data_IF_361173366330
#
_entry.id   IF_361173366330
#
_cell.length_a   1.000
_cell.length_b   1.000
_cell.length_c   1.000
_cell.angle_alpha   90.00
_cell.angle_beta   90.00
_cell.angle_gamma   90.00
#
_symmetry.space_group_name_H-M   'P 1'
#
loop_
_entity.id
_entity.type
_entity.pdbx_description
1 polymer ?
#
# COMPACT_ATOMS: atom_id res chain seq x y z
N UNK A 1 -42.90 30.21 -14.85
CA UNK A 1 -41.55 29.64 -15.47
C UNK A 1 -40.65 30.65 -14.38
N UNK A 2 -40.66 31.42 -13.30
CA UNK A 2 -40.15 32.19 -12.36
C UNK A 2 -39.76 31.27 -11.12
N UNK A 3 -40.49 30.43 -10.62
CA UNK A 3 -39.92 29.33 -9.48
C UNK A 3 -38.89 28.58 -10.13
N UNK A 4 -38.61 28.28 -11.28
CA UNK A 4 -37.55 27.06 -11.28
C UNK A 4 -36.20 27.75 -12.20
N UNK A 5 -36.40 29.53 -12.37
CA UNK A 5 -35.06 30.09 -12.84
C UNK A 5 -34.35 30.28 -10.92
N UNK A 6 -35.24 30.80 -10.23
CA UNK A 6 -35.43 31.10 -8.88
C UNK A 6 -33.92 29.51 -7.91
N UNK A 7 -34.90 28.65 -8.07
CA UNK A 7 -34.03 27.42 -7.82
C UNK A 7 -33.05 26.89 -8.56
N UNK A 8 -33.19 26.98 -9.77
CA UNK A 8 -32.06 27.11 -10.29
C UNK A 8 -30.52 27.89 -9.99
N UNK A 9 -31.11 29.32 -10.01
CA UNK A 9 -29.72 30.46 -9.52
C UNK A 9 -29.38 29.96 -7.92
N UNK A 10 -30.34 29.42 -7.13
CA UNK A 10 -30.16 28.72 -5.86
C UNK A 10 -29.49 27.90 -6.06
N UNK A 11 -29.05 26.98 -6.50
CA UNK A 11 -28.49 26.01 -6.70
C UNK A 11 -27.49 26.00 -7.45
N UNK A 12 -27.06 27.40 -8.30
CA UNK A 12 -25.67 27.63 -8.99
C UNK A 12 -24.98 28.26 -7.93
N UNK A 13 -25.50 28.88 -6.71
CA UNK A 13 -24.88 29.57 -5.96
C UNK A 13 -24.49 28.73 -4.83
N UNK A 14 -25.22 27.96 -4.35
CA UNK A 14 -24.67 26.79 -3.63
C UNK A 14 -23.03 25.90 -4.15
N UNK A 15 -23.63 25.37 -5.33
CA UNK A 15 -22.36 24.81 -5.91
C UNK A 15 -20.97 26.05 -5.77
N UNK A 16 -21.22 27.46 -6.41
CA UNK A 16 -19.90 28.20 -6.41
C UNK A 16 -19.40 28.44 -4.90
N UNK A 17 -20.60 28.91 -4.37
CA UNK A 17 -19.73 29.04 -2.97
C UNK A 17 -19.27 27.52 -2.02
N UNK A 18 -19.92 26.60 -2.33
CA UNK A 18 -18.80 25.21 -1.82
C UNK A 18 -17.91 25.05 -2.63
N UNK A 19 -17.74 25.25 -3.73
CA UNK A 19 -16.41 25.30 -4.43
C UNK A 19 -15.21 26.21 -4.28
N UNK A 20 -15.56 28.02 -3.84
CA UNK A 20 -15.09 28.72 -3.26
C UNK A 20 -14.43 28.31 -2.17
N UNK A 21 -15.82 27.84 -1.55
CA UNK A 21 -14.64 26.99 0.32
C UNK A 21 -13.99 25.84 0.16
N UNK A 22 -14.37 25.06 -0.44
CA UNK A 22 -13.29 23.82 -0.72
C UNK A 22 -12.14 24.42 -1.16
N UNK A 23 -11.81 25.46 -2.58
CA UNK A 23 -10.24 25.85 -2.71
C UNK A 23 -9.84 26.69 -1.98
N UNK A 24 -10.26 27.88 -0.73
CA UNK A 24 -9.65 28.07 0.02
C UNK A 24 -9.49 27.49 1.13
N UNK A 25 -10.39 26.69 1.95
CA UNK A 25 -10.05 25.42 2.43
C UNK A 25 -8.41 24.51 2.39
N UNK A 26 -8.56 24.22 0.70
CA UNK A 26 -7.52 23.45 -0.32
C UNK A 26 -6.16 24.27 -0.37
N UNK A 27 -6.31 25.64 -0.30
CA UNK A 27 -5.29 25.95 -0.32
C UNK A 27 -4.33 26.47 1.04
N UNK A 28 -5.02 27.03 1.98
CA UNK A 28 -4.71 26.82 3.65
C UNK A 28 -4.03 25.59 3.88
N UNK A 29 -4.47 24.37 3.53
CA UNK A 29 -4.52 23.16 4.17
C UNK A 29 -2.99 23.14 3.21
N UNK A 30 -2.99 23.21 2.10
CA UNK A 30 -1.21 23.81 1.36
C UNK A 30 -0.23 24.39 1.76
N UNK A 31 -0.67 25.99 2.35
CA UNK A 31 0.25 26.68 2.72
C UNK A 31 0.87 26.41 4.63
N UNK A 32 -0.68 25.62 5.25
CA UNK A 32 -0.18 25.55 6.55
C UNK A 32 -0.44 24.15 7.41
N UNK A 33 -0.68 23.19 6.32
CA UNK A 33 -1.01 21.71 6.75
C UNK A 33 0.05 20.80 7.87
N UNK A 34 1.49 21.99 7.37
CA UNK A 34 2.48 21.06 8.92
C UNK A 34 2.28 22.01 10.01
N UNK A 35 1.92 22.75 9.92
CA UNK A 35 1.85 23.62 11.58
C UNK A 35 0.52 23.24 11.86
N UNK A 36 -0.76 22.78 11.06
CA UNK A 36 -1.84 22.43 11.83
C UNK A 36 -1.27 21.19 12.70
N UNK A 37 -0.48 20.49 11.59
CA UNK A 37 -0.45 18.96 11.85
C UNK A 37 1.07 18.72 13.19
N UNK A 38 1.26 19.69 13.71
CA UNK A 38 2.24 20.32 14.59
C UNK A 38 1.36 20.36 16.16
N UNK A 39 0.35 21.81 15.44
CA UNK A 39 -0.49 21.98 16.80
C UNK A 39 -1.40 21.13 17.08
N UNK A 40 -1.87 19.95 16.55
CA UNK A 40 -2.59 18.88 16.70
C UNK A 40 -1.97 17.90 17.44
N UNK A 41 -0.66 18.01 17.07
CA UNK A 41 -0.05 16.68 17.83
C UNK A 41 0.91 17.68 19.24
N UNK A 42 1.04 18.26 19.43
CA UNK A 42 1.34 18.83 20.73
C UNK A 42 0.33 19.25 21.62
N UNK A 43 -0.86 19.02 21.64
CA UNK A 43 -1.84 18.78 22.48
C UNK A 43 -1.92 17.42 23.10
N UNK A 44 -0.84 16.12 22.84
CA UNK A 44 -0.53 14.94 22.85
C UNK A 44 -0.04 15.10 23.89
N UNK A 45 -0.02 13.97 25.12
CA UNK A 45 1.14 13.93 25.84
C UNK A 45 2.68 13.32 25.28
N UNK A 46 3.65 14.13 25.82
CA UNK A 46 4.61 13.66 25.37
C UNK A 46 5.10 11.87 24.85
N UNK A 47 4.63 11.23 25.80
CA UNK A 47 4.52 9.26 26.08
C UNK A 47 3.99 9.23 24.48
N UNK A 48 3.14 10.04 23.80
CA UNK A 48 2.43 9.61 22.85
C UNK A 48 2.92 10.12 21.37
N UNK A 49 3.14 11.03 21.77
CA UNK A 49 3.40 12.38 20.42
C UNK A 49 4.23 11.58 19.00
N UNK A 50 5.03 11.19 19.73
CA UNK A 50 6.18 10.52 18.44
C UNK A 50 5.14 9.83 18.05
N UNK A 51 4.92 8.29 18.59
CA UNK A 51 4.04 7.31 18.11
C UNK A 51 2.26 7.73 17.03
N UNK A 52 2.00 8.67 17.44
CA UNK A 52 1.21 9.95 16.83
C UNK A 52 1.79 10.42 15.49
N UNK A 53 2.38 10.79 15.68
CA UNK A 53 3.49 11.63 14.17
C UNK A 53 3.83 10.60 13.66
N UNK A 54 4.44 9.60 13.84
CA UNK A 54 5.06 8.47 12.76
C UNK A 54 3.80 7.59 12.42
N UNK A 55 2.76 7.27 12.98
CA UNK A 55 1.56 7.14 12.39
C UNK A 55 0.90 7.78 11.51
N UNK A 56 0.76 9.17 11.71
CA UNK A 56 0.45 10.34 10.86
C UNK A 56 1.25 10.20 9.46
N UNK A 57 2.42 10.05 9.52
CA UNK A 57 3.53 10.04 8.10
C UNK A 57 3.27 8.72 7.56
N UNK A 58 3.52 8.02 8.15
CA UNK A 58 2.65 6.52 7.67
C UNK A 58 1.57 6.16 6.78
N UNK A 59 0.55 7.24 7.54
CA UNK A 59 -0.77 6.67 6.93
C UNK A 59 -0.67 7.47 5.48
N UNK A 60 -0.17 9.05 6.15
CA UNK A 60 0.04 9.95 4.77
C UNK A 60 0.57 9.47 3.21
N UNK A 61 1.97 8.85 3.93
CA UNK A 61 2.64 8.13 2.49
C UNK A 61 1.90 7.05 2.15
N UNK A 62 1.18 6.39 2.56
CA UNK A 62 0.34 5.20 1.99
C UNK A 62 -0.62 6.04 1.11
N UNK A 63 -1.37 7.02 1.84
CA UNK A 63 -2.40 7.86 0.69
C UNK A 63 -1.89 8.56 -0.28
N UNK A 64 -1.20 9.02 -0.23
CA UNK A 64 -0.37 9.54 -0.93
C UNK A 64 0.54 8.36 -2.68
N UNK A 65 0.55 7.22 -1.83
CA UNK A 65 0.88 5.81 -2.94
C UNK A 65 -0.41 5.46 -3.32
N UNK A 66 -1.20 5.43 -2.76
CA UNK A 66 -2.80 5.03 -3.13
C UNK A 66 -3.30 5.87 -4.26
N UNK A 67 -3.07 7.36 -4.16
CA UNK A 67 -4.15 8.11 -4.88
C UNK A 67 -3.17 8.46 -6.50
N UNK A 68 -1.57 7.51 -6.33
CA UNK A 68 -0.89 8.09 -7.03
C UNK A 68 -1.15 6.89 -7.93
N UNK A 69 -1.42 5.29 -7.27
CA UNK A 69 -2.06 4.22 -8.01
C UNK A 69 -2.79 3.99 -8.61
N UNK A 70 -4.30 4.92 -8.01
CA UNK A 70 -5.98 4.77 -8.93
C UNK A 70 -5.75 5.60 -9.55
N UNK A 71 -4.92 7.19 -9.70
CA UNK A 71 -4.57 7.87 -10.65
C UNK A 71 -4.12 7.35 -12.00
N UNK A 72 -2.78 6.38 -11.61
CA UNK A 72 -2.56 5.73 -13.16
C UNK A 72 -3.19 4.77 -13.46
N UNK A 73 -3.40 4.02 -12.68
CA UNK A 73 -4.77 2.62 -13.42
C UNK A 73 -5.69 3.46 -13.96
N UNK A 74 -6.71 4.78 -13.11
CA UNK A 74 -7.77 5.53 -14.31
C UNK A 74 -7.30 6.02 -15.55
N UNK A 75 -5.82 6.35 -15.66
CA UNK A 75 -5.60 7.10 -17.05
C UNK A 75 -5.36 5.70 -18.03
N UNK A 76 -4.82 4.66 -17.58
CA UNK A 76 -4.45 3.59 -18.51
C UNK A 76 -5.97 3.34 -19.09
N UNK A 77 -7.10 3.25 -17.48
CA UNK A 77 -8.14 2.37 -18.24
C UNK A 77 -9.18 3.56 -19.42
N UNK A 78 -8.99 4.90 -19.16
CA UNK A 78 -9.49 5.98 -19.77
C UNK A 78 -8.70 5.90 -20.83
N UNK A 79 -7.70 6.37 -20.96
CA UNK A 79 -6.57 5.82 -22.31
C UNK A 79 -7.28 5.13 -23.20
N UNK A 80 -7.03 3.00 -22.96
CA UNK A 80 -7.11 2.35 -23.65
C UNK A 80 -8.60 1.75 -23.96
N UNK A 81 -9.93 2.41 -22.96
CA UNK A 81 -11.10 2.03 -23.37
C UNK A 81 -11.62 3.53 -24.13
N UNK A 82 -11.09 4.37 -24.05
CA UNK A 82 -11.23 5.62 -24.71
C UNK A 82 -10.59 5.55 -26.45
N UNK A 83 -9.69 4.88 -26.06
CA UNK A 83 -8.97 4.82 -27.85
C UNK A 83 -9.67 3.84 -28.44
N UNK A 84 -9.72 2.96 -27.66
CA UNK A 84 -10.79 1.42 -28.57
C UNK A 84 -12.17 2.22 -29.08
N UNK A 85 -12.71 3.04 -28.22
CA UNK A 85 -14.31 3.68 -28.58
C UNK A 85 -14.04 4.28 -29.51
N UNK A 86 -12.61 5.24 -29.95
CA UNK A 86 -12.97 6.55 -30.82
C UNK A 86 -12.41 5.20 -31.94
N UNK A 87 -11.48 4.34 -32.15
CA UNK A 87 -11.32 3.36 -33.28
C UNK A 87 -12.69 2.73 -34.35
N UNK A 88 -13.51 2.51 -32.48
CA UNK A 88 -14.51 1.91 -33.32
C UNK A 88 -15.55 3.16 -33.81
N UNK A 89 -15.01 4.35 -33.60
CA UNK A 89 -15.98 5.29 -34.03
C UNK A 89 -17.91 5.23 -32.96
N UNK A 90 -17.35 5.06 -32.09
CA UNK A 90 -18.41 4.90 -30.64
C UNK A 90 -18.55 6.43 -30.84
N UNK A 91 -19.96 6.86 -31.17
CA UNK A 91 -20.29 8.24 -30.28
C UNK A 91 -20.09 8.57 -29.11
N UNK A 92 -19.33 9.76 -28.71
CA UNK A 92 -19.53 9.88 -26.77
C UNK A 92 -18.31 9.04 -26.52
N UNK A 93 -16.77 8.50 -27.44
CA UNK A 93 -16.02 8.32 -27.29
C UNK A 93 -15.13 9.27 -26.03
N UNK A 94 -15.25 10.27 -25.82
CA UNK A 94 -14.50 11.31 -24.97
C UNK A 94 -15.36 11.19 -23.77
N UNK A 95 -16.42 11.41 -23.93
CA UNK A 95 -17.55 11.46 -22.33
C UNK A 95 -17.62 10.44 -21.40
N UNK A 96 -17.36 8.89 -22.44
CA UNK A 96 -17.59 7.77 -21.88
C UNK A 96 -16.17 7.86 -21.43
N UNK A 97 -14.60 7.88 -22.20
CA UNK A 97 -13.73 7.89 -21.39
C UNK A 97 -13.20 8.61 -19.91
N UNK A 98 -13.89 9.89 -20.03
CA UNK A 98 -13.82 10.61 -18.97
C UNK A 98 -14.63 9.93 -17.81
N UNK A 99 -15.50 9.46 -18.06
CA UNK A 99 -16.73 8.39 -17.04
C UNK A 99 -15.89 7.68 -16.45
N UNK A 100 -15.30 7.23 -17.18
CA UNK A 100 -14.72 5.75 -17.07
C UNK A 100 -12.97 6.56 -16.00
N UNK A 101 -12.77 7.26 -16.44
CA UNK A 101 -11.76 7.70 -15.72
C UNK A 101 -12.05 8.07 -14.28
N UNK A 102 -13.03 9.20 -14.17
CA UNK A 102 -14.16 9.26 -13.06
C UNK A 102 -14.30 8.33 -12.13
N UNK A 103 -14.53 6.72 -12.72
CA UNK A 103 -15.11 6.02 -12.09
C UNK A 103 -14.32 5.32 -11.64
N UNK A 104 -13.37 5.34 -11.92
CA UNK A 104 -11.87 4.58 -11.50
C UNK A 104 -11.68 4.91 -9.91
N UNK A 105 -11.98 6.14 -9.61
CA UNK A 105 -11.89 6.20 -8.46
C UNK A 105 -12.75 5.73 -7.36
N UNK A 106 -13.74 4.86 -7.46
CA UNK A 106 -14.56 3.84 -6.98
C UNK A 106 -14.41 2.66 -7.41
N UNK A 107 -13.60 2.30 -6.63
CA UNK A 107 -13.31 0.52 -6.74
C UNK A 107 -14.83 -0.40 -7.30
N UNK A 108 -14.86 -0.72 -8.14
CA UNK A 108 -15.91 -2.06 -8.30
C UNK A 108 -17.11 -1.34 -9.07
N UNK A 109 -17.75 -0.11 -8.30
CA UNK A 109 -18.71 0.43 -9.00
C UNK A 109 -18.59 0.94 -9.90
N UNK A 110 -17.03 1.84 -10.00
CA UNK A 110 -17.16 2.64 -11.30
C UNK A 110 -16.74 1.95 -12.68
N UNK A 111 -15.65 0.77 -12.75
CA UNK A 111 -15.72 0.16 -13.93
C UNK A 111 -16.95 -0.27 -14.35
N UNK A 112 -18.13 -0.80 -13.33
CA UNK A 112 -19.09 -1.79 -13.36
C UNK A 112 -20.32 -0.65 -14.41
N UNK A 113 -19.91 0.79 -13.94
CA UNK A 113 -21.36 1.75 -14.10
C UNK A 113 -20.77 2.11 -15.77
N UNK A 114 -19.72 2.62 -15.69
CA UNK A 114 -18.51 3.12 -16.92
C UNK A 114 -18.83 2.36 -18.26
N UNK A 115 -18.39 0.75 -17.70
CA UNK A 115 -18.01 -0.04 -18.93
C UNK A 115 -19.55 -0.57 -19.05
N UNK A 116 -21.01 -0.70 -18.59
CA UNK A 116 -22.04 -0.99 -18.71
C UNK A 116 -22.48 -0.06 -19.76
N UNK A 117 -22.46 1.59 -19.67
CA UNK A 117 -22.57 2.40 -20.06
C UNK A 117 -21.93 2.79 -21.47
N UNK A 118 -21.22 2.74 -21.38
CA UNK A 118 -20.45 2.18 -22.84
C UNK A 118 -20.24 1.15 -23.86
N UNK A 119 -20.76 -0.15 -23.01
CA UNK A 119 -21.82 -0.75 -23.95
C UNK A 119 -22.91 -1.09 -24.36
N UNK A 120 -23.72 -0.12 -23.69
CA UNK A 120 -25.25 0.20 -24.08
C UNK A 120 -25.14 1.62 -25.00
N UNK A 121 -24.03 2.46 -24.78
CA UNK A 121 -24.17 3.48 -26.22
C UNK A 121 -23.75 2.81 -27.17
N UNK A 122 -22.80 2.11 -27.07
CA UNK A 122 -21.87 0.95 -28.59
C UNK A 122 -23.19 0.00 -28.97
N UNK A 123 -24.04 -0.47 -28.05
CA UNK A 123 -25.41 -0.99 -28.55
C UNK A 123 -26.79 -0.17 -29.78
N UNK A 124 -26.91 0.97 -28.96
CA UNK A 124 -27.79 1.71 -29.03
C UNK A 124 -27.17 2.19 -30.52
N UNK A 125 -25.96 3.06 -30.83
CA UNK A 125 -25.38 3.67 -31.59
C UNK A 125 -25.29 2.43 -33.21
N UNK A 126 -24.78 1.51 -33.01
CA UNK A 126 -24.21 0.85 -34.05
C UNK A 126 -24.55 -0.69 -33.73
N UNK A 127 -25.49 -1.04 -32.89
CA UNK A 127 -26.07 -2.69 -33.04
C UNK A 127 -25.18 -3.49 -32.53
N UNK A 128 -25.31 -4.69 -32.10
CA UNK A 128 -25.32 -5.83 -31.38
C UNK A 128 -23.71 -6.24 -31.69
N UNK A 129 -23.19 -6.41 -32.76
CA UNK A 129 -21.71 -6.65 -32.71
C UNK A 129 -21.27 -5.94 -32.01
N UNK A 130 -21.32 -4.43 -32.58
CA UNK A 130 -20.23 -3.08 -31.95
C UNK A 130 -20.47 -3.33 -30.09
N UNK A 131 -21.46 -3.51 -29.53
CA UNK A 131 -21.83 -3.74 -28.23
C UNK A 131 -20.69 -4.86 -27.77
N UNK A 132 -20.75 -6.20 -28.44
CA UNK A 132 -19.60 -7.23 -27.97
C UNK A 132 -18.42 -7.25 -28.24
N UNK A 133 -18.08 -6.38 -29.56
CA UNK A 133 -16.72 -6.00 -29.37
C UNK A 133 -16.00 -4.84 -28.44
N UNK A 134 -17.13 -3.91 -27.85
CA UNK A 134 -17.08 -2.62 -26.43
C UNK A 134 -16.68 -3.70 -25.64
N UNK A 135 -17.54 -4.97 -25.20
CA UNK A 135 -17.65 -5.36 -23.83
C UNK A 135 -16.34 -6.32 -24.16
N UNK A 136 -15.78 -6.95 -25.19
CA UNK A 136 -14.49 -7.89 -25.30
C UNK A 136 -13.46 -6.43 -25.28
N UNK A 137 -13.06 -5.61 -25.29
CA UNK A 137 -12.00 -4.11 -25.16
C UNK A 137 -12.27 -4.01 -23.65
N UNK A 138 -13.58 -3.94 -22.83
CA UNK A 138 -13.49 -3.68 -21.88
C UNK A 138 -13.10 -4.83 -21.17
N UNK A 139 -13.11 -6.00 -21.12
CA UNK A 139 -12.88 -7.05 -20.61
C UNK A 139 -11.32 -7.23 -20.60
N UNK A 140 -10.64 -6.77 -21.96
CA UNK A 140 -9.36 -7.01 -22.52
C UNK A 140 -8.40 -5.78 -21.52
N UNK A 141 -8.60 -4.60 -21.42
CA UNK A 141 -8.43 -3.82 -20.50
C UNK A 141 -8.71 -4.14 -19.17
N UNK A 142 -9.59 -4.65 -18.56
CA UNK A 142 -9.36 -5.15 -17.15
C UNK A 142 -8.36 -6.36 -16.69
N UNK A 143 -8.49 -7.01 -17.62
CA UNK A 143 -7.68 -8.27 -17.49
C UNK A 143 -5.66 -7.56 -17.77
N UNK A 144 -6.09 -6.85 -18.68
CA UNK A 144 -4.28 -5.92 -18.63
C UNK A 144 -4.00 -5.28 -17.13
N UNK A 145 -4.89 -4.29 -16.59
CA UNK A 145 -5.39 -4.04 -15.29
C UNK A 145 -4.53 -5.19 -14.50
N UNK A 146 -5.12 -6.25 -14.02
CA UNK A 146 -5.55 -7.20 -13.18
C UNK A 146 -3.88 -7.97 -13.02
N UNK A 147 -3.46 -8.31 -13.94
CA UNK A 147 -2.47 -8.82 -14.68
C UNK A 147 -1.04 -7.96 -14.54
N UNK A 148 -1.11 -7.10 -14.80
CA UNK A 148 0.10 -5.87 -15.42
C UNK A 148 0.29 -4.84 -14.36
N UNK A 149 -1.03 -3.74 -14.23
CA UNK A 149 -0.91 -2.90 -13.51
C UNK A 149 -0.87 -3.27 -11.77
N UNK A 150 -2.06 -3.82 -11.20
CA UNK A 150 -2.19 -4.49 -9.90
C UNK A 150 -0.80 -5.03 -9.75
N UNK A 151 0.01 -5.75 -10.20
CA UNK A 151 1.34 -5.98 -9.40
C UNK A 151 3.19 -5.07 -9.17
N UNK A 152 2.71 -4.23 -10.40
CA UNK A 152 3.37 -2.84 -10.28
C UNK A 152 2.69 -1.89 -10.06
N UNK A 153 1.32 -2.10 -9.46
CA UNK A 153 1.29 -0.53 -8.78
C UNK A 153 0.57 -0.98 -7.15
N UNK A 154 0.00 -2.19 -6.95
CA UNK A 154 -0.04 -2.83 -5.84
C UNK A 154 1.39 -3.21 -4.74
N UNK A 155 2.41 -3.80 -5.35
CA UNK A 155 3.20 -4.29 -4.70
C UNK A 155 3.92 -3.73 -3.66
N UNK A 156 3.33 -3.20 -3.17
CA UNK A 156 3.81 -2.00 -1.31
C UNK A 156 2.55 -1.52 -1.16
N UNK A 157 1.74 -1.41 -1.51
CA UNK A 157 0.32 -0.97 -1.23
C UNK A 157 -0.28 -2.01 -0.31
N UNK A 158 -0.56 -1.32 1.17
CA UNK A 158 -1.97 -1.81 1.86
C UNK A 158 -3.17 -2.88 1.74
N UNK A 159 -2.56 -4.44 2.25
CA UNK A 159 -3.77 -5.33 2.26
C UNK A 159 -4.73 -5.18 3.18
N UNK A 160 -5.50 -4.13 2.18
CA UNK A 160 -7.09 -4.22 3.15
C UNK A 160 -7.86 -5.41 2.63
N UNK A 161 -8.60 -5.53 3.67
CA UNK A 161 -9.57 -7.12 3.51
C UNK A 161 -10.62 -6.01 2.75
N UNK A 162 -11.23 -7.29 1.27
CA UNK A 162 -12.18 -6.21 0.39
C UNK A 162 -13.37 -6.31 1.18
N UNK A 163 -13.85 -7.18 2.02
CA UNK A 163 -14.90 -6.61 3.20
C UNK A 163 -14.67 -5.25 3.61
N UNK A 164 -13.87 -4.45 4.12
CA UNK A 164 -13.63 -3.34 5.08
C UNK A 164 -13.84 -2.58 3.65
N UNK A 165 -13.08 -2.77 2.32
CA UNK A 165 -13.29 -1.86 1.45
C UNK A 165 -14.77 -1.70 0.63
N UNK A 166 -15.75 -2.58 0.73
CA UNK A 166 -17.40 -2.58 0.37
C UNK A 166 -18.04 -1.39 1.95
N UNK A 167 -17.62 -2.01 2.83
CA UNK A 167 -18.16 -1.26 3.91
C UNK A 167 -18.03 0.23 4.10
N UNK A 168 -16.63 0.58 4.25
CA UNK A 168 -16.30 1.28 3.73
C UNK A 168 -16.83 2.58 2.77
N UNK A 169 -16.97 2.18 1.74
CA UNK A 169 -17.41 2.62 0.16
C UNK A 169 -18.96 3.03 0.66
N UNK A 170 -19.94 1.76 1.27
CA UNK A 170 -21.07 1.77 1.72
C UNK A 170 -21.33 2.71 2.46
N UNK A 171 -20.41 2.93 3.76
CA UNK A 171 -20.50 3.82 4.69
C UNK A 171 -20.46 5.02 4.32
N UNK A 172 -19.33 5.68 3.80
CA UNK A 172 -18.62 6.73 2.87
C UNK A 172 -19.84 7.62 1.88
N UNK A 173 -20.80 6.36 1.28
CA UNK A 173 -21.58 7.33 0.28
C UNK A 173 -23.00 7.60 1.40
N UNK A 174 -23.40 6.67 2.19
CA UNK A 174 -24.45 7.26 3.06
C UNK A 174 -24.39 8.87 3.65
N UNK A 175 -22.99 8.68 3.96
CA UNK A 175 -22.05 10.09 5.04
C UNK A 175 -22.41 11.09 4.35
N UNK A 176 -21.63 10.78 2.80
CA UNK A 176 -21.38 12.24 2.16
C UNK A 176 -21.58 11.97 0.68
N UNK A 177 -22.63 10.93 -0.15
CA UNK A 177 -22.93 10.61 -1.30
C UNK A 177 -21.67 10.30 -2.29
N UNK A 178 -21.52 10.78 -3.03
CA UNK A 178 -20.74 9.78 -3.73
C UNK A 178 -18.93 10.45 -3.27
N UNK A 179 -19.43 11.79 -3.12
CA UNK A 179 -18.13 12.03 -2.62
C UNK A 179 -17.00 11.14 -1.19
N UNK A 180 -17.94 11.03 -0.50
CA UNK A 180 -17.69 9.84 0.69
C UNK A 180 -17.70 8.84 0.02
N UNK A 181 -18.28 8.23 -0.99
CA UNK A 181 -17.63 6.82 -1.92
C UNK A 181 -16.34 6.75 -1.92
N UNK A 182 -15.70 7.97 -2.68
CA UNK A 182 -14.74 8.48 -3.21
C UNK A 182 -13.73 8.29 -2.23
N UNK A 183 -13.83 8.99 -1.31
CA UNK A 183 -12.82 9.26 -0.30
C UNK A 183 -12.77 7.94 1.05
N UNK A 184 -13.42 7.11 0.68
CA UNK A 184 -13.77 5.67 1.81
C UNK A 184 -12.86 5.50 1.41
N UNK A 185 -11.98 5.01 0.48
CA UNK A 185 -10.90 3.84 0.09
C UNK A 185 -9.28 4.87 0.82
N UNK A 186 -9.30 5.56 0.04
CA UNK A 186 -8.00 6.79 0.43
C UNK A 186 -7.72 6.55 2.28
N UNK A 187 -9.24 6.94 3.30
CA UNK A 187 -9.03 6.87 4.20
C UNK A 187 -8.74 5.93 5.10
N UNK A 188 -9.31 4.61 4.81
CA UNK A 188 -9.37 3.30 5.26
C UNK A 188 -7.80 2.93 4.76
N UNK A 189 -7.51 3.34 4.07
CA UNK A 189 -5.85 3.16 3.50
C UNK A 189 -4.86 3.94 4.65
N UNK A 190 -5.01 5.22 4.47
CA UNK A 190 -4.57 5.88 5.74
C UNK A 190 -4.96 5.47 7.25
N UNK A 191 -6.30 5.36 7.47
CA UNK A 191 -6.49 4.59 9.11
C UNK A 191 -5.85 2.75 9.31
N UNK A 192 -5.47 2.32 8.59
CA UNK A 192 -5.48 1.11 8.45
C UNK A 192 -3.83 1.01 8.63
N UNK A 193 -2.54 1.89 7.83
CA UNK A 193 -0.97 1.84 8.21
C UNK A 193 -1.27 2.53 9.50
N UNK A 194 -2.17 3.70 10.11
CA UNK A 194 -1.50 4.46 10.84
C UNK A 194 -1.57 3.92 12.44
N UNK A 195 -2.92 2.99 12.46
CA UNK A 195 -3.20 2.35 13.41
C UNK A 195 -2.10 1.07 13.35
N UNK A 196 -1.84 0.80 11.96
CA UNK A 196 -0.26 -0.25 12.46
C UNK A 196 0.43 0.09 13.03
N UNK A 197 0.91 1.21 13.08
CA UNK A 197 1.94 1.59 13.45
C UNK A 197 1.97 2.62 15.40
N UNK A 198 0.58 2.60 15.02
CA UNK A 198 0.40 2.93 16.86
C UNK A 198 -0.05 1.81 17.45
N UNK A 199 -0.21 -0.08 16.90
CA UNK A 199 -0.44 -0.88 17.32
C UNK A 199 0.94 -1.65 17.38
N UNK A 200 1.79 -1.22 16.64
CA UNK A 200 3.14 -1.86 16.62
C UNK A 200 4.04 -1.79 17.78
N UNK A 201 4.27 -3.01 18.74
CA UNK A 201 5.27 -2.86 19.83
C UNK A 201 6.63 -2.28 19.24
N UNK A 202 6.87 -1.55 20.38
CA UNK A 202 7.89 -0.57 20.22
C UNK A 202 9.37 -1.86 19.91
N UNK A 203 9.81 -1.73 18.62
CA UNK A 203 11.17 -2.56 18.42
C UNK A 203 12.27 -2.70 19.61
N UNK A 204 12.48 -1.35 20.12
CA UNK A 204 13.34 -1.12 21.00
C UNK A 204 12.81 -1.69 22.83
N UNK A 205 11.64 -1.99 22.61
CA UNK A 205 10.89 -2.17 23.56
C UNK A 205 11.21 -3.56 23.71
N UNK A 206 11.23 -4.65 22.55
CA UNK A 206 11.19 -6.24 22.84
C UNK A 206 13.27 -6.33 22.30
N UNK A 207 13.42 -5.64 22.11
CA UNK A 207 15.33 -5.63 21.54
C UNK A 207 15.36 -5.42 23.80
N UNK A 208 14.99 -4.68 24.20
CA UNK A 208 15.80 -4.37 25.63
C UNK A 208 14.67 -5.55 26.53
N UNK A 209 13.52 -6.03 26.05
CA UNK A 209 12.80 -7.03 26.81
C UNK A 209 13.71 -8.82 26.48
N UNK A 210 13.95 -8.65 25.63
CA UNK A 210 14.97 -9.64 25.09
C UNK A 210 16.26 -9.64 25.66
N UNK A 211 16.89 -8.22 25.37
CA UNK A 211 18.46 -8.24 26.63
C UNK A 211 18.32 -8.68 27.99
N UNK A 212 17.13 -8.08 28.55
CA UNK A 212 16.74 -8.50 29.83
C UNK A 212 16.51 -10.12 29.79
N UNK A 213 16.04 -10.30 28.98
CA UNK A 213 15.88 -12.11 29.49
C UNK A 213 17.18 -12.85 29.44
N UNK A 214 17.94 -12.63 28.01
CA UNK A 214 19.30 -13.14 27.77
C UNK A 214 20.04 -12.80 28.90
N UNK A 215 20.01 -11.64 29.35
CA UNK A 215 21.04 -11.28 30.69
C UNK A 215 20.51 -12.22 32.07
N UNK A 216 18.93 -12.79 32.53
CA UNK A 216 19.02 -13.00 33.23
C UNK A 216 19.09 -14.48 32.93
N UNK A 217 19.27 -15.41 31.98
CA UNK A 217 19.91 -16.41 31.59
C UNK A 217 21.26 -16.71 32.05
N UNK A 218 21.89 -15.60 31.27
CA UNK A 218 23.27 -15.78 32.11
C UNK A 218 23.35 -15.66 33.51
N UNK A 219 22.66 -14.64 34.14
CA UNK A 219 23.07 -14.99 35.90
C UNK A 219 22.61 -15.74 36.23
N UNK A 220 21.30 -16.38 35.72
CA UNK A 220 21.46 -17.63 36.33
C UNK A 220 21.67 -19.34 36.25
N UNK A 221 22.61 -19.05 35.05
CA UNK A 221 23.62 -20.52 35.29
C UNK A 221 24.30 -20.50 36.81
N UNK A 222 24.24 -21.53 37.70
CA UNK A 222 24.98 -21.43 38.72
C UNK A 222 26.06 -21.78 37.81
N UNK A 223 27.44 -21.67 39.03
CA UNK A 223 29.03 -21.78 39.17
C UNK A 223 29.00 -23.04 39.13
N UNK A 224 28.33 -24.07 38.63
CA UNK A 224 29.27 -25.59 38.35
C UNK A 224 29.96 -26.03 37.16
N UNK A 225 31.20 -25.23 37.67
CA UNK A 225 32.42 -25.98 36.59
C UNK A 225 32.59 -27.11 37.07
N UNK A 226 32.08 -28.16 36.62
CA UNK A 226 32.71 -29.33 36.62
C UNK A 226 33.51 -29.59 35.75
N UNK A 227 34.82 -30.01 36.14
CA UNK A 227 36.14 -30.47 35.63
C UNK A 227 35.92 -31.80 34.54
N UNK A 228 35.35 -31.01 33.20
CA UNK A 228 35.45 -32.86 32.14
C UNK A 228 35.10 -31.87 31.07
N UNK A 229 34.62 -30.77 30.91
CA UNK A 229 34.11 -30.37 29.25
C UNK A 229 35.24 -29.95 28.34
N UNK A 230 35.20 -30.60 27.18
CA UNK A 230 36.37 -30.41 25.96
C UNK A 230 36.64 -29.35 25.78
N UNK A 231 38.03 -29.04 25.57
CA UNK A 231 38.23 -27.67 25.22
C UNK A 231 37.08 -26.41 23.84
N UNK A 232 36.78 -27.04 23.00
CA UNK A 232 35.76 -26.46 22.18
C UNK A 232 34.87 -25.35 22.69
N UNK A 233 34.85 -25.65 23.93
CA UNK A 233 33.33 -24.55 24.50
C UNK A 233 34.20 -23.05 24.71
N UNK A 234 36.00 -22.79 24.35
CA UNK A 234 36.40 -21.63 25.36
C UNK A 234 36.46 -21.08 23.99
N UNK A 235 36.58 -21.77 22.71
CA UNK A 235 37.11 -21.20 21.68
C UNK A 235 35.48 -20.41 21.08
N UNK A 236 34.37 -20.55 21.58
CA UNK A 236 33.12 -19.70 21.83
C UNK A 236 33.39 -18.13 22.04
N UNK A 237 33.78 -17.99 23.57
CA UNK A 237 33.91 -17.20 23.58
C UNK A 237 34.63 -15.96 23.59
N UNK A 238 35.58 -16.08 23.11
CA UNK A 238 36.77 -15.48 22.65
C UNK A 238 36.35 -14.86 20.88
N UNK A 239 35.50 -15.04 20.23
CA UNK A 239 35.01 -14.49 19.16
C UNK A 239 33.87 -13.52 19.29
N UNK A 240 34.29 -12.29 19.99
CA UNK A 240 33.60 -11.28 20.68
C UNK A 240 33.19 -10.61 19.09
N UNK A 241 31.95 -10.72 18.39
CA UNK A 241 31.60 -10.54 17.52
C UNK A 241 30.05 -10.17 17.63
N UNK A 242 30.07 -8.87 18.45
CA UNK A 242 28.58 -8.22 18.27
C UNK A 242 28.37 -7.47 17.16
N UNK A 243 27.35 -7.30 16.44
CA UNK A 243 26.95 -7.18 15.33
C UNK A 243 26.06 -8.06 14.60
N UNK A 244 24.71 -7.20 14.62
CA UNK A 244 23.60 -7.80 14.00
C UNK A 244 23.97 -7.67 12.31
N UNK A 245 24.30 -8.88 11.72
CA UNK A 245 24.41 -9.13 10.15
C UNK A 245 23.74 -10.63 9.96
N UNK A 246 22.65 -9.95 9.37
CA UNK A 246 22.47 -10.56 8.12
C UNK A 246 22.63 -11.92 7.73
N UNK A 247 21.79 -13.12 8.28
CA UNK A 247 22.01 -14.25 8.05
C UNK A 247 22.34 -14.59 6.35
N UNK A 248 23.21 -13.57 5.31
CA UNK A 248 23.19 -14.24 4.36
C UNK A 248 23.69 -16.12 4.31
N UNK A 249 22.95 -16.78 3.78
CA UNK A 249 23.54 -17.89 3.58
C UNK A 249 24.99 -17.68 2.59
N UNK A 250 26.06 -18.53 3.21
CA UNK A 250 27.19 -17.80 2.34
C UNK A 250 26.71 -18.78 0.81
N UNK A 251 27.52 -18.05 -0.06
CA UNK A 251 27.66 -18.78 -1.56
C UNK A 251 27.92 -19.79 -1.63
N UNK A 252 27.20 -20.59 -2.62
CA UNK A 252 27.13 -22.16 -2.79
C UNK A 252 28.95 -22.50 -3.09
N UNK A 253 29.64 -21.51 -4.14
CA UNK A 253 31.14 -21.30 -4.15
C UNK A 253 31.98 -21.64 -2.43
N UNK A 254 31.41 -20.58 -1.89
CA UNK A 254 32.13 -21.15 -0.38
C UNK A 254 32.23 -22.50 -0.03
N UNK A 255 31.20 -23.19 0.12
CA UNK A 255 30.58 -24.22 0.66
C UNK A 255 32.13 -25.65 -0.45
N UNK A 256 31.58 -24.86 -1.85
CA UNK A 256 32.26 -25.83 -2.52
C UNK A 256 34.22 -25.91 -2.90
N UNK A 257 34.49 -24.42 -2.27
CA UNK A 257 36.12 -24.44 -1.67
C UNK A 257 36.52 -24.83 -0.63
N UNK A 258 35.75 -24.87 0.06
CA UNK A 258 35.82 -25.52 1.78
C UNK A 258 35.84 -27.05 1.64
N UNK A 259 34.92 -27.71 0.90
CA UNK A 259 34.69 -29.28 0.56
C UNK A 259 36.26 -29.36 -0.12
N UNK A 260 36.54 -28.77 -1.28
CA UNK A 260 37.86 -29.04 -2.35
C UNK A 260 39.02 -28.98 -1.28
N UNK A 261 38.90 -28.14 -0.18
CA UNK A 261 40.59 -27.96 0.68
C UNK A 261 40.52 -29.17 1.19
N UNK A 262 39.57 -29.54 1.98
CA UNK A 262 39.54 -30.96 2.40
C UNK A 262 39.66 -32.08 1.97
N UNK A 263 39.71 -31.95 0.55
CA UNK A 263 40.24 -33.37 -0.55
C UNK A 263 41.53 -33.67 -0.92
N UNK A 264 42.33 -31.99 -0.81
CA UNK A 264 43.73 -32.36 -1.11
C UNK A 264 44.68 -31.99 0.17
N UNK A 265 43.84 -32.47 1.49
CA UNK A 265 44.94 -32.69 3.10
C UNK A 265 45.64 -34.03 2.69
N UNK A 266 46.95 -33.64 2.73
CA UNK A 266 47.91 -35.54 2.34
C UNK A 266 47.36 -36.20 3.78
N UNK A 267 47.32 -37.55 3.34
CA UNK A 267 47.33 -38.49 4.32
C UNK A 267 48.78 -38.39 5.65
N UNK A 268 49.12 -38.42 6.31
CA UNK A 268 49.89 -38.93 7.37
C UNK A 268 50.09 -40.28 7.47
N UNK A 269 50.86 -40.96 6.34
CA UNK A 269 50.82 -42.39 6.66
C UNK A 269 51.97 -42.14 8.28
N UNK A 270 51.54 -42.46 9.28
CA UNK A 270 52.52 -43.33 10.44
C UNK A 270 53.65 -44.14 9.87
N UNK A 271 54.98 -43.86 10.84
CA UNK A 271 56.07 -45.27 9.97
C UNK A 271 55.19 -46.66 10.97
N UNK A 272 55.59 -47.55 10.07
CA UNK A 272 55.92 -48.95 10.81
C UNK A 272 56.94 -49.06 11.26
N UNK A 273 56.83 -49.36 12.61
CA UNK A 273 58.45 -50.05 13.12
C UNK A 273 57.71 -51.53 13.07
N UNK A 274 59.02 -52.29 13.22
CA UNK A 274 59.10 -53.53 13.03
C UNK A 274 58.86 -54.48 14.26
#
# INVERSE_FOLDING_TARGET
MTSGALSTAGTLTEILTGALLALFTLIFFLHGGRNIWQFVTQVLPCTVRERVRDAGRSGFHSLIGYVRATFLVALVDAVGIGTGLAIMAVPLALPLASLVFLGAFIPLVGAVVSGFLAVVVALLAKGIVYALLVLGLIIAVQQLEAHVLQPFVMGRAVSLHPLAVVLGIAAGSVIAGIVGALLAVPVIAFLNNAVRVLVAKDPAAEEAAQQNHDGALVEAEPDTVDAGQPQWSALRLSSGIAGSENVRTPPIEAIMNALAARRSAPQHRGPMDG
#
